data_IF_703239721330
#
_entry.id   IF_703239721330
#
_cell.length_a   1.000
_cell.length_b   1.000
_cell.length_c   1.000
_cell.angle_alpha   90.00
_cell.angle_beta   90.00
_cell.angle_gamma   90.00
#
_symmetry.space_group_name_H-M   'P 1'
#
loop_
_entity.id
_entity.type
_entity.pdbx_description
1 polymer ?
#
# COMPACT_ATOMS: atom_id res chain seq x y z
N UNK A 1 -4.08 21.33 3.36
CA UNK A 1 -3.97 19.84 3.46
C UNK A 1 -3.87 18.94 4.82
N UNK A 2 -5.17 18.32 5.14
CA UNK A 2 -5.19 17.68 6.48
C UNK A 2 -4.09 16.45 6.10
N UNK A 3 -3.04 16.02 7.10
CA UNK A 3 -2.29 14.75 7.36
C UNK A 3 -2.74 14.48 8.65
N UNK A 4 -3.06 12.96 8.36
CA UNK A 4 -3.84 12.14 9.15
C UNK A 4 -3.15 11.36 9.72
N UNK A 5 -2.34 11.01 10.85
CA UNK A 5 -1.59 10.28 11.71
C UNK A 5 -2.27 9.20 12.25
N UNK A 6 -1.34 7.89 13.13
CA UNK A 6 -1.66 6.89 13.39
C UNK A 6 -2.64 6.00 12.69
N UNK A 7 -2.68 5.05 13.48
CA UNK A 7 -3.76 3.91 13.05
C UNK A 7 -4.85 3.64 14.10
N UNK A 8 -6.17 3.07 13.48
CA UNK A 8 -7.24 2.95 14.52
C UNK A 8 -7.37 1.02 15.08
N UNK A 9 -8.02 1.37 16.35
CA UNK A 9 -8.00 -0.09 17.42
C UNK A 9 -8.23 -1.16 16.40
N UNK A 10 -9.04 -1.16 15.23
CA UNK A 10 -9.26 -2.60 14.08
C UNK A 10 -8.93 -2.35 13.12
N UNK A 11 -8.46 -3.66 12.21
CA UNK A 11 -8.61 -3.50 10.58
C UNK A 11 -10.29 -2.58 9.96
N UNK A 12 -10.86 -3.36 10.80
CA UNK A 12 -12.48 -2.33 10.09
C UNK A 12 -12.27 -1.27 10.51
N UNK A 13 -12.06 -0.56 11.51
CA UNK A 13 -12.31 0.93 12.12
C UNK A 13 -11.21 1.56 10.98
N UNK A 14 -10.21 0.87 11.13
CA UNK A 14 -9.15 1.31 9.87
C UNK A 14 -9.28 2.10 8.42
N UNK A 15 -9.59 0.73 7.90
CA UNK A 15 -10.22 1.33 6.49
C UNK A 15 -11.57 1.70 6.51
N UNK A 16 -12.57 1.95 7.63
CA UNK A 16 -14.00 2.65 8.02
C UNK A 16 -13.08 4.55 7.67
N UNK A 17 -11.95 4.73 8.91
CA UNK A 17 -11.49 5.88 8.84
C UNK A 17 -11.00 6.76 7.46
N UNK A 18 -10.33 5.93 6.81
CA UNK A 18 -9.89 5.71 5.00
C UNK A 18 -11.18 6.48 4.25
N UNK A 19 -11.87 5.32 4.51
CA UNK A 19 -13.08 5.59 3.45
C UNK A 19 -14.21 7.10 3.75
N UNK A 20 -14.00 7.45 5.81
CA UNK A 20 -14.86 8.67 5.97
C UNK A 20 -13.64 9.77 5.57
N UNK A 21 -12.30 9.72 5.48
CA UNK A 21 -11.59 10.95 5.14
C UNK A 21 -11.81 10.97 3.80
N UNK A 22 -12.31 9.85 2.77
CA UNK A 22 -12.27 10.49 1.01
C UNK A 22 -13.56 11.17 1.15
N UNK A 23 -14.96 10.44 2.01
CA UNK A 23 -16.26 11.60 2.26
C UNK A 23 -15.94 12.73 2.57
N UNK A 24 -15.42 12.91 3.40
CA UNK A 24 -14.69 14.57 3.89
C UNK A 24 -14.12 15.56 3.14
N UNK A 25 -13.37 14.92 2.35
CA UNK A 25 -12.39 14.94 1.08
C UNK A 25 -13.24 15.94 0.27
N UNK A 26 -14.09 14.52 -0.33
CA UNK A 26 -14.95 15.33 -1.28
C UNK A 26 -16.49 16.63 -0.95
N UNK A 27 -17.18 16.82 0.51
CA UNK A 27 -17.58 17.83 0.98
C UNK A 27 -16.85 18.78 1.24
N UNK A 28 -15.66 19.27 1.71
CA UNK A 28 -14.77 19.87 2.52
C UNK A 28 -14.10 21.02 1.07
N UNK A 29 -13.68 19.77 -0.11
CA UNK A 29 -12.71 20.21 -0.85
C UNK A 29 -11.22 20.72 -0.78
N UNK A 30 -10.92 19.91 0.76
CA UNK A 30 -9.94 19.75 1.63
C UNK A 30 -8.87 18.98 1.37
N UNK A 31 -7.73 18.65 0.85
CA UNK A 31 -6.89 17.44 0.46
C UNK A 31 -6.70 16.82 1.79
N UNK A 32 -6.14 15.56 1.81
CA UNK A 32 -6.04 14.78 2.71
C UNK A 32 -5.06 14.05 2.49
N UNK A 33 -3.91 13.67 3.47
CA UNK A 33 -2.92 12.22 3.57
C UNK A 33 -2.49 11.70 4.65
N UNK A 34 -2.34 10.54 4.48
CA UNK A 34 -2.22 9.37 5.66
C UNK A 34 -1.16 8.61 5.16
N UNK A 35 -0.31 8.39 6.36
CA UNK A 35 0.72 7.30 5.61
C UNK A 35 1.19 6.50 6.87
N UNK A 36 0.66 5.59 7.20
CA UNK A 36 0.58 4.58 8.26
C UNK A 36 1.02 3.18 8.16
N UNK A 37 1.21 2.00 9.42
CA UNK A 37 1.41 0.48 9.33
C UNK A 37 0.14 0.58 9.75
N UNK A 38 -0.36 -0.58 8.93
CA UNK A 38 -1.39 -1.10 8.64
C UNK A 38 -1.69 -2.33 9.97
N UNK A 39 -2.35 -2.52 10.46
CA UNK A 39 -2.81 -4.36 11.17
C UNK A 39 -2.10 -5.47 10.55
N UNK A 40 -1.55 -6.09 10.50
CA UNK A 40 -1.53 -7.49 10.16
C UNK A 40 -2.48 -8.22 9.81
N UNK A 41 -2.55 -8.31 8.13
CA UNK A 41 -3.72 -9.11 7.45
C UNK A 41 -3.35 -9.24 6.39
N UNK A 42 -4.25 -10.37 5.53
CA UNK A 42 -3.93 -10.35 4.44
C UNK A 42 -5.06 -10.23 3.76
N UNK A 43 -4.54 -9.26 2.86
CA UNK A 43 -6.02 -8.18 1.97
C UNK A 43 -6.12 -8.83 0.70
N UNK A 44 -7.10 -9.45 0.67
CA UNK A 44 -7.42 -10.20 -0.99
C UNK A 44 -8.41 -9.08 -1.25
N UNK A 45 -8.68 -8.92 -3.19
CA UNK A 45 -8.74 -8.33 -3.72
C UNK A 45 -10.19 -8.71 -4.30
N UNK A 46 -11.07 -8.22 -4.92
CA UNK A 46 -12.26 -8.19 -5.64
C UNK A 46 -12.61 -9.74 -6.85
N UNK A 47 -11.08 -9.76 -7.34
CA UNK A 47 -10.62 -10.61 -8.16
C UNK A 47 -10.52 -12.20 -7.80
N UNK A 48 -9.77 -12.43 -6.48
CA UNK A 48 -9.51 -13.37 -5.35
C UNK A 48 -11.04 -13.83 -5.14
N UNK A 49 -11.76 -13.01 -4.74
CA UNK A 49 -13.02 -13.54 -4.11
C UNK A 49 -13.84 -14.36 -5.64
N UNK A 50 -13.42 -14.23 -6.70
CA UNK A 50 -14.42 -15.06 -7.68
C UNK A 50 -13.54 -16.50 -7.98
N UNK A 51 -12.03 -16.42 -7.54
CA UNK A 51 -11.68 -17.83 -7.87
C UNK A 51 -11.98 -18.93 -6.95
N UNK A 52 -12.10 -20.03 -7.80
CA UNK A 52 -12.26 -21.39 -7.15
C UNK A 52 -11.63 -21.54 -5.76
N UNK A 53 -10.17 -21.09 -5.99
CA UNK A 53 -9.44 -22.00 -4.74
C UNK A 53 -9.62 -20.57 -3.51
N UNK A 54 -10.74 -19.80 -3.37
CA UNK A 54 -10.43 -18.29 -2.71
C UNK A 54 -10.48 -18.94 -1.20
N UNK A 55 -11.54 -20.28 -0.87
CA UNK A 55 -11.63 -20.74 0.61
C UNK A 55 -10.35 -21.36 1.13
N UNK A 56 -9.98 -21.59 0.38
CA UNK A 56 -8.26 -22.63 0.43
C UNK A 56 -7.05 -21.45 0.99
N UNK A 57 -7.23 -20.45 -0.16
CA UNK A 57 -6.02 -19.29 0.28
C UNK A 57 -6.99 -18.36 1.21
N UNK A 58 -7.77 -18.09 1.81
CA UNK A 58 -7.77 -17.94 3.35
C UNK A 58 -7.57 -19.03 4.03
N UNK A 59 -7.80 -20.01 4.18
CA UNK A 59 -6.66 -21.29 4.95
C UNK A 59 -5.09 -20.82 4.70
N UNK A 60 -4.90 -20.81 3.92
CA UNK A 60 -3.37 -20.20 3.92
C UNK A 60 -2.80 -19.69 4.52
N UNK A 61 -3.32 -18.66 4.33
CA UNK A 61 -3.24 -17.18 5.52
C UNK A 61 -3.14 -17.53 6.57
N UNK A 62 -4.88 -17.88 7.20
CA UNK A 62 -4.97 -17.61 8.60
C UNK A 62 -3.52 -18.90 9.65
N UNK A 63 -3.72 -19.87 8.52
CA UNK A 63 -2.34 -20.82 8.68
C UNK A 63 -0.88 -20.48 9.52
N UNK A 64 -1.01 -19.12 8.40
CA UNK A 64 0.45 -18.40 8.89
C UNK A 64 0.31 -16.68 9.40
N UNK A 65 -0.83 -16.75 10.32
CA UNK A 65 -0.77 -15.64 11.28
C UNK A 65 -1.35 -14.58 10.54
N UNK A 66 -1.79 -14.70 9.30
CA UNK A 66 -2.35 -13.02 8.68
C UNK A 66 -4.28 -13.38 8.47
N UNK A 67 -4.73 -12.85 9.34
CA UNK A 67 -6.32 -13.02 9.27
C UNK A 67 -6.46 -12.35 7.72
N UNK A 68 -7.47 -13.07 7.11
CA UNK A 68 -8.08 -12.68 5.44
C UNK A 68 -9.00 -11.32 5.84
N UNK A 69 -9.13 -10.62 4.96
CA UNK A 69 -9.34 -9.61 4.58
C UNK A 69 -10.40 -8.83 3.41
N UNK A 70 -10.94 -8.82 2.91
CA UNK A 70 -11.80 -8.44 1.48
C UNK A 70 -11.46 -6.77 1.86
N UNK A 71 -11.15 -6.76 0.44
CA UNK A 71 -11.00 -4.76 0.36
C UNK A 71 -12.19 -4.37 -0.63
N UNK A 72 -12.80 -3.27 -0.68
CA UNK A 72 -13.43 -3.22 -2.23
C UNK A 72 -12.96 -2.71 -3.11
N UNK A 73 -11.90 -2.66 -3.19
CA UNK A 73 -11.10 -2.41 -4.55
C UNK A 73 -10.41 -3.51 -5.53
N UNK A 74 -9.73 -3.07 -6.58
CA UNK A 74 -9.13 -4.25 -7.62
C UNK A 74 -8.12 -4.57 -6.96
N UNK A 75 -7.72 -5.54 -8.05
CA UNK A 75 -6.02 -6.48 -7.37
C UNK A 75 -6.31 -7.68 -7.02
N UNK A 76 -5.14 -8.30 -6.82
CA UNK A 76 -4.87 -9.25 -6.22
C UNK A 76 -4.89 -9.54 -4.49
N UNK A 77 -4.38 -10.03 -4.21
CA UNK A 77 -4.01 -10.54 -2.73
C UNK A 77 -2.48 -9.65 -2.39
N UNK A 78 -2.84 -9.22 -0.83
CA UNK A 78 -1.48 -8.43 -0.40
C UNK A 78 -1.36 -8.57 1.04
N UNK A 79 -0.23 -8.92 1.46
CA UNK A 79 0.14 -9.57 2.85
C UNK A 79 0.34 -7.98 3.61
N UNK A 80 -0.33 -8.10 4.82
CA UNK A 80 0.52 -6.75 5.36
C UNK A 80 1.27 -7.21 6.94
N UNK A 81 2.13 -6.87 7.00
CA UNK A 81 3.16 -7.57 8.30
C UNK A 81 3.32 -6.30 9.44
N UNK A 82 4.01 -6.34 10.34
CA UNK A 82 4.73 -4.86 10.73
C UNK A 82 5.25 -4.19 10.79
N UNK A 83 5.86 -4.26 9.42
CA UNK A 83 6.51 -3.26 8.75
C UNK A 83 6.15 -2.81 7.33
N UNK A 84 5.16 -3.39 7.00
CA UNK A 84 4.19 -2.69 5.34
C UNK A 84 3.89 -1.33 5.84
N UNK A 85 4.28 -0.57 5.43
CA UNK A 85 3.58 1.21 5.28
C UNK A 85 2.26 1.16 4.27
N UNK A 86 1.58 1.69 4.23
CA UNK A 86 0.34 1.95 3.40
C UNK A 86 -0.25 3.61 3.51
N UNK A 87 0.03 3.75 2.02
CA UNK A 87 -0.32 5.20 2.20
C UNK A 87 -1.41 5.39 1.40
N UNK A 88 -2.46 6.82 1.42
CA UNK A 88 -3.36 7.12 1.01
C UNK A 88 -3.54 9.00 0.71
N UNK A 89 -3.19 9.44 -0.89
CA UNK A 89 -3.61 10.54 -1.16
C UNK A 89 -4.37 11.08 -1.10
N UNK A 90 -5.59 11.78 -0.58
CA UNK A 90 -7.02 12.22 -1.43
C UNK A 90 -6.81 13.55 -1.85
N UNK A 91 -7.47 13.45 -2.72
CA UNK A 91 -7.69 15.34 -3.64
C UNK A 91 -9.30 15.35 -4.19
N UNK A 92 -9.57 16.48 -3.75
CA UNK A 92 -11.03 16.51 -4.49
C UNK A 92 -10.78 16.87 -6.29
N UNK A 93 -11.99 16.23 -6.27
CA UNK A 93 -12.28 16.47 -8.50
C UNK A 93 -13.17 16.91 -8.70
N UNK A 94 -13.22 17.50 -9.59
CA UNK A 94 -14.55 18.51 -10.24
C UNK A 94 -14.97 17.30 -11.26
N UNK A 95 -14.70 15.94 -12.01
CA UNK A 95 -14.48 15.35 -12.99
C UNK A 95 -14.49 13.85 -12.31
N UNK A 96 -15.12 12.97 -12.04
CA UNK A 96 -14.80 11.81 -11.76
C UNK A 96 -14.10 11.03 -13.03
N UNK A 97 -14.67 11.06 -13.88
CA UNK A 97 -14.09 10.63 -15.29
C UNK A 97 -12.62 10.92 -16.09
N UNK A 98 -12.52 12.08 -15.07
CA UNK A 98 -11.12 12.22 -15.98
C UNK A 98 -9.58 12.15 -15.29
N UNK A 99 -8.81 12.59 -15.54
CA UNK A 99 -7.26 12.30 -14.85
C UNK A 99 -6.93 11.37 -14.62
N UNK A 100 -7.62 10.08 -14.77
CA UNK A 100 -7.25 8.86 -13.96
C UNK A 100 -5.80 8.19 -13.97
N UNK A 101 -5.43 8.27 -15.02
CA UNK A 101 -4.18 7.87 -16.15
C UNK A 101 -3.29 9.03 -15.27
N UNK A 102 -3.39 10.58 -15.06
CA UNK A 102 -2.42 11.67 -14.64
C UNK A 102 -1.82 11.39 -12.67
N UNK A 103 -3.09 10.77 -12.27
CA UNK A 103 -3.24 10.63 -11.09
C UNK A 103 -2.31 9.59 -10.80
N UNK A 104 -2.17 8.52 -11.57
CA UNK A 104 -1.18 7.43 -11.32
C UNK A 104 -0.01 7.92 -11.63
N UNK A 105 0.18 8.50 -12.61
CA UNK A 105 1.93 8.84 -13.15
C UNK A 105 2.38 9.57 -11.89
N UNK A 106 1.64 10.23 -11.92
CA UNK A 106 2.13 11.59 -10.43
C UNK A 106 2.03 10.58 -9.11
N UNK A 107 1.30 9.66 -8.58
CA UNK A 107 1.44 9.05 -7.51
C UNK A 107 2.45 8.03 -7.71
N UNK A 108 2.84 7.72 -8.84
CA UNK A 108 4.50 6.83 -9.09
C UNK A 108 5.52 7.96 -8.58
N UNK A 109 5.64 8.69 -9.59
CA UNK A 109 6.13 9.71 -9.46
C UNK A 109 6.54 10.28 -7.71
N UNK A 110 5.55 10.80 -6.78
CA UNK A 110 6.10 10.89 -5.56
C UNK A 110 6.48 9.67 -5.22
N UNK A 111 5.82 8.40 -4.63
CA UNK A 111 6.65 7.37 -4.01
C UNK A 111 7.92 7.14 -4.76
N UNK A 112 8.18 7.26 -5.66
CA UNK A 112 9.83 7.20 -6.29
C UNK A 112 10.74 8.18 -5.31
N UNK A 113 9.96 9.12 -6.04
CA UNK A 113 10.50 11.06 -5.38
C UNK A 113 10.58 10.30 -3.40
N UNK A 114 10.04 9.72 -2.37
CA UNK A 114 10.13 9.26 -1.17
C UNK A 114 11.34 8.08 -1.10
N UNK A 115 11.17 7.48 -2.37
CA UNK A 115 12.27 6.34 -1.66
C UNK A 115 13.54 7.22 -2.00
N UNK A 116 13.67 7.90 -3.16
CA UNK A 116 15.27 8.46 -3.64
C UNK A 116 15.67 8.88 -2.30
N UNK A 117 14.20 10.01 -1.93
CA UNK A 117 15.05 10.86 -0.38
C UNK A 117 15.58 9.83 0.83
N UNK A 118 15.41 8.38 0.55
CA UNK A 118 15.90 7.24 1.58
C UNK A 118 17.46 6.97 1.22
N UNK A 119 17.46 7.24 0.06
CA UNK A 119 18.88 6.63 -0.69
C UNK A 119 18.68 5.50 -1.45
N UNK A 120 17.60 5.36 -2.08
CA UNK A 120 16.89 4.21 -2.70
C UNK A 120 16.67 4.30 -4.12
N UNK A 121 17.58 3.77 -5.26
CA UNK A 121 17.07 4.06 -6.67
C UNK A 121 15.80 3.14 -7.23
N UNK A 122 15.12 3.60 -7.18
CA UNK A 122 13.49 3.30 -7.29
C UNK A 122 13.26 3.21 -8.59
N UNK A 123 12.52 2.71 -9.40
CA UNK A 123 11.95 2.93 -10.77
C UNK A 123 10.22 2.97 -10.84
N UNK A 124 9.55 3.00 -11.64
CA UNK A 124 8.53 2.49 -12.22
C UNK A 124 8.95 0.93 -13.03
N UNK A 125 8.03 -0.13 -12.30
CA UNK A 125 8.41 -1.09 -13.12
C UNK A 125 7.68 -2.33 -12.23
N UNK A 126 7.51 -3.22 -13.23
CA UNK A 126 6.78 -4.52 -12.56
C UNK A 126 7.31 -5.67 -12.66
N UNK A 127 8.12 -6.30 -11.66
CA UNK A 127 9.05 -7.99 -11.88
C UNK A 127 7.86 -8.84 -12.45
N UNK A 128 8.44 -9.32 -13.19
CA UNK A 128 7.16 -10.89 -14.08
C UNK A 128 6.97 -11.76 -12.40
N UNK A 129 5.57 -12.23 -12.30
CA UNK A 129 5.11 -12.95 -11.52
C UNK A 129 5.04 -12.01 -10.29
N UNK A 130 4.85 -11.36 -10.02
CA UNK A 130 4.97 -10.36 -9.06
C UNK A 130 3.81 -10.13 -8.13
N UNK A 131 3.66 -9.93 -6.87
CA UNK A 131 2.31 -10.07 -5.86
C UNK A 131 1.41 -8.56 -6.93
N UNK A 132 0.26 -9.44 -6.99
CA UNK A 132 -1.43 -7.97 -7.18
C UNK A 132 -0.39 -7.19 -8.26
N UNK A 133 -0.47 -7.79 -9.79
CA UNK A 133 0.47 -7.17 -11.02
C UNK A 133 -0.43 -6.03 -10.97
N UNK A 134 0.51 -5.03 -11.82
CA UNK A 134 -0.15 -3.74 -12.35
C UNK A 134 0.71 -2.24 -12.90
N UNK A 135 0.07 -2.12 -13.92
CA UNK A 135 0.90 -0.77 -14.66
C UNK A 135 1.68 0.20 -13.77
N UNK A 136 1.26 0.00 -12.75
CA UNK A 136 1.29 1.33 -11.44
C UNK A 136 1.91 0.80 -9.70
N UNK A 137 3.54 -0.33 -10.43
CA UNK A 137 3.83 -0.62 -9.26
C UNK A 137 5.80 0.13 -9.30
N UNK A 138 6.17 -0.24 -8.43
CA UNK A 138 7.19 0.59 -8.26
C UNK A 138 8.59 -0.38 -7.61
N UNK A 139 9.70 -0.55 -8.64
CA UNK A 139 11.01 -1.58 -8.33
C UNK A 139 12.07 -1.46 -7.63
N UNK A 140 12.71 -1.54 -6.97
CA UNK A 140 14.26 -1.17 -7.12
C UNK A 140 14.96 -2.48 -7.17
N UNK A 141 16.76 -2.51 -7.64
CA UNK A 141 17.50 -3.31 -7.19
C UNK A 141 17.36 -3.61 -5.80
N UNK A 142 16.96 -4.68 -5.55
CA UNK A 142 17.41 -5.63 -4.28
C UNK A 142 18.52 -6.58 -4.20
N UNK A 143 19.74 -6.61 -3.25
CA UNK A 143 20.52 -7.67 -3.02
C UNK A 143 19.97 -8.84 -2.73
N UNK A 144 20.54 -9.91 -3.17
CA UNK A 144 20.23 -11.30 -3.31
C UNK A 144 21.49 -12.04 -3.23
N UNK A 145 21.86 -13.41 -2.43
CA UNK A 145 22.24 -14.06 -2.52
C UNK A 145 23.23 -14.38 -3.89
N UNK A 146 22.35 -14.19 -5.16
CA UNK A 146 22.91 -14.22 -6.29
C UNK A 146 23.16 -12.81 -7.18
N UNK A 147 23.16 -11.95 -6.01
CA UNK A 147 23.68 -10.60 -7.16
C UNK A 147 22.54 -9.79 -6.67
N UNK A 148 21.78 -8.23 -7.69
CA UNK A 148 20.92 -7.60 -7.41
C UNK A 148 20.28 -7.64 -8.81
N UNK A 149 18.91 -7.89 -8.30
CA UNK A 149 17.97 -8.14 -9.41
C UNK A 149 16.38 -6.88 -9.01
N UNK A 150 15.85 -6.53 -10.06
CA UNK A 150 14.66 -5.54 -9.59
C UNK A 150 13.61 -6.39 -9.17
N UNK A 151 13.62 -6.32 -7.72
CA UNK A 151 12.41 -6.43 -7.39
C UNK A 151 11.17 -5.33 -6.38
N UNK A 152 9.57 -5.76 -6.40
CA UNK A 152 8.71 -4.80 -6.20
C UNK A 152 8.51 -4.63 -4.88
N UNK A 153 8.79 -3.47 -4.91
CA UNK A 153 8.50 -2.12 -3.19
C UNK A 153 7.70 -2.10 -3.23
N UNK A 154 6.89 -1.69 -4.47
CA UNK A 154 5.11 -0.44 -3.82
C UNK A 154 4.29 -1.23 -5.22
N UNK A 155 3.18 -0.98 -4.55
CA UNK A 155 2.03 -0.77 -5.57
C UNK A 155 0.71 0.08 -5.15
N UNK A 156 0.31 0.37 -6.60
CA UNK A 156 -0.40 1.45 -6.23
C UNK A 156 -1.72 1.60 -6.61
N UNK A 157 -3.05 1.76 -6.29
CA UNK A 157 -4.00 1.28 -6.65
C UNK A 157 -5.12 3.16 -6.45
N UNK A 158 -6.21 3.25 -7.28
CA UNK A 158 -7.16 4.73 -7.23
C UNK A 158 -8.52 3.90 -6.79
N UNK A 159 -9.02 4.87 -6.40
CA UNK A 159 -10.58 4.58 -6.19
C UNK A 159 -10.77 6.27 -6.07
N UNK A 160 -12.19 6.39 -7.27
CA UNK A 160 -12.57 7.51 -7.62
C UNK A 160 -14.18 7.83 -7.26
N UNK A 161 -14.59 8.92 -6.39
CA UNK A 161 -15.98 9.00 -6.17
C UNK A 161 -16.54 10.21 -6.69
N UNK A 162 -17.87 10.52 -6.24
CA UNK A 162 -18.16 12.00 -6.94
C UNK A 162 -17.76 12.86 -5.69
N UNK A 163 -16.50 14.17 -6.51
CA UNK A 163 -16.27 14.87 -5.37
C UNK A 163 -14.71 14.61 -4.72
N UNK A 164 -14.22 13.61 -4.97
CA UNK A 164 -12.97 13.30 -4.49
C UNK A 164 -11.87 11.73 -5.03
N UNK A 165 -11.22 12.02 -5.66
CA UNK A 165 -10.28 11.06 -5.78
C UNK A 165 -9.40 10.30 -4.59
N UNK A 166 -8.83 8.85 -4.46
CA UNK A 166 -8.38 8.40 -3.53
C UNK A 166 -7.12 7.45 -4.39
N UNK A 167 -5.52 7.78 -4.59
CA UNK A 167 -4.93 7.01 -4.84
C UNK A 167 -3.59 6.51 -3.48
N UNK A 168 -3.80 5.37 -3.31
CA UNK A 168 -3.25 4.40 -2.66
C UNK A 168 -2.36 3.81 -2.94
N UNK A 169 -1.41 3.05 -1.76
CA UNK A 169 -0.47 2.37 -1.90
C UNK A 169 -0.26 1.22 -0.89
N UNK A 170 0.97 0.47 -0.90
CA UNK A 170 1.16 0.16 0.04
C UNK A 170 3.16 -0.11 -0.20
N UNK A 171 3.86 0.18 0.67
CA UNK A 171 5.64 -0.09 0.12
C UNK A 171 5.74 -0.80 1.62
N UNK A 172 6.63 -2.15 0.86
CA UNK A 172 7.33 -2.95 1.62
C UNK A 172 8.67 -2.69 2.21
N UNK A 173 8.82 -2.03 3.78
CA UNK A 173 9.34 -2.45 4.52
C UNK A 173 10.77 -2.46 4.90
N UNK A 174 10.06 -3.67 5.20
CA UNK A 174 11.15 -5.25 5.78
C UNK A 174 10.32 -6.39 5.47
N UNK A 175 10.55 -7.77 5.99
CA UNK A 175 9.97 -8.97 6.34
C UNK A 175 9.43 -9.46 4.66
N UNK A 176 10.38 -9.20 3.66
CA UNK A 176 10.16 -9.53 2.40
C UNK A 176 10.04 -10.91 2.29
N UNK A 177 10.49 -11.74 2.99
CA UNK A 177 10.90 -13.18 3.30
C UNK A 177 9.42 -13.35 3.98
N UNK A 178 9.19 -12.91 4.65
CA UNK A 178 8.01 -13.39 5.65
C UNK A 178 6.50 -13.36 4.57
N UNK A 179 6.26 -12.24 3.47
CA UNK A 179 5.30 -11.74 2.59
C UNK A 179 5.75 -12.58 1.70
N UNK A 180 6.46 -13.08 1.22
CA UNK A 180 6.70 -14.36 -0.01
C UNK A 180 6.30 -15.28 0.32
N UNK A 181 6.62 -15.92 1.81
CA UNK A 181 6.27 -17.56 2.23
C UNK A 181 4.81 -17.51 2.51
N UNK A 182 3.89 -16.16 3.15
CA UNK A 182 2.62 -16.30 3.07
C UNK A 182 1.96 -16.43 1.68
N UNK A 183 2.20 -15.12 0.14
CA UNK A 183 1.59 -15.04 -0.50
C UNK A 183 1.80 -16.63 -1.31
N UNK A 184 2.74 -17.16 -1.06
CA UNK A 184 3.36 -18.41 -2.24
C UNK A 184 2.05 -19.28 -2.16
N UNK A 185 1.56 -20.05 -1.40
CA UNK A 185 0.48 -21.01 -0.99
C UNK A 185 -1.13 -20.45 -1.48
N UNK A 186 -0.78 -18.73 -0.96
CA UNK A 186 -2.14 -18.42 -1.44
C UNK A 186 -2.46 -17.93 -2.68
N UNK A 187 -1.20 -17.71 -3.18
CA UNK A 187 -1.39 -17.62 -5.22
C UNK A 187 -1.77 -18.77 -5.78
N UNK A 188 -1.13 -19.69 -5.02
CA UNK A 188 -1.60 -21.25 -5.82
C UNK A 188 -2.73 -21.72 -6.01
N UNK A 189 -3.07 -21.30 -4.50
CA UNK A 189 -4.46 -22.66 -4.05
C UNK A 189 -5.81 -21.14 -5.10
N UNK A 190 -5.18 -19.63 -5.43
CA UNK A 190 -6.09 -18.96 -6.43
C UNK A 190 -5.88 -19.36 -7.96
N UNK A 191 -4.42 -20.05 -8.40
CA UNK A 191 -4.33 -20.37 -9.67
C UNK A 191 -3.87 -19.09 -10.44
N UNK A 192 -2.93 -18.58 -9.52
CA UNK A 192 -2.48 -17.11 -10.17
C UNK A 192 -0.86 -17.19 -10.12
N UNK A 193 0.07 -17.31 -11.27
CA UNK A 193 1.06 -17.14 -11.52
C UNK A 193 2.24 -16.34 -9.98
N UNK A 194 2.84 -16.53 -9.27
CA UNK A 194 3.56 -15.56 -8.57
C UNK A 194 4.93 -16.70 -8.20
N UNK A 195 6.18 -15.24 -8.16
CA UNK A 195 7.58 -15.46 -7.76
C UNK A 195 7.65 -14.92 -6.17
N UNK A 196 8.03 -15.78 -5.48
CA UNK A 196 7.99 -15.10 -3.97
C UNK A 196 9.26 -14.49 -3.99
N UNK A 197 10.38 -14.79 -5.13
CA UNK A 197 11.91 -13.84 -4.99
C UNK A 197 10.85 -12.67 -5.88
N UNK A 198 10.23 -12.04 -6.41
CA UNK A 198 9.76 -10.84 -6.61
C UNK A 198 9.92 -9.69 -5.72
N UNK A 199 9.33 -10.63 -4.46
CA UNK A 199 8.78 -9.24 -3.44
C UNK A 199 10.18 -9.06 -2.50
N UNK A 200 10.60 -7.33 -3.05
CA UNK A 200 11.51 -6.82 -2.73
C UNK A 200 11.13 -6.26 -1.23
N UNK A 201 12.04 -5.19 -0.48
CA UNK A 201 12.18 -4.34 0.15
C UNK A 201 12.88 -3.20 0.26
N UNK A 202 12.61 -1.88 0.92
CA UNK A 202 13.41 -0.93 0.97
C UNK A 202 14.63 -1.33 1.79
N UNK A 203 14.42 -1.83 3.06
CA UNK A 203 15.79 -2.46 3.62
C UNK A 203 16.68 -3.09 2.68
N UNK A 204 16.03 -4.12 1.68
CA UNK A 204 17.00 -5.05 0.69
C UNK A 204 17.53 -4.23 -0.22
N UNK A 205 16.80 -2.63 -0.90
CA UNK A 205 17.31 -1.76 -1.37
C UNK A 205 18.14 -1.14 -1.47
N UNK A 206 18.41 -1.10 0.36
CA UNK A 206 19.29 -0.74 0.88
C UNK A 206 19.56 0.92 1.78
N UNK A 207 17.72 0.67 1.97
CA UNK A 207 16.95 1.85 2.68
C UNK A 207 17.04 1.64 4.26
N UNK A 208 16.43 2.08 5.00
CA UNK A 208 15.97 1.95 6.03
C UNK A 208 15.04 0.79 6.60
N UNK A 209 15.68 0.13 8.01
CA UNK A 209 14.15 -1.24 7.94
C UNK A 209 13.37 -0.23 9.26
N UNK A 210 12.95 0.83 8.73
CA UNK A 210 11.91 1.24 9.91
C UNK A 210 11.25 2.30 8.91
N UNK A 211 9.41 1.61 9.36
CA UNK A 211 8.34 2.13 8.30
C UNK A 211 8.00 3.47 9.25
N UNK A 212 8.54 3.86 10.23
CA UNK A 212 7.86 5.55 10.51
C UNK A 212 8.56 6.52 9.56
N UNK A 213 10.04 6.13 9.56
CA UNK A 213 11.06 6.88 8.45
C UNK A 213 10.33 7.07 7.09
N UNK A 214 10.27 5.42 6.59
CA UNK A 214 9.21 5.77 5.42
C UNK A 214 8.20 6.20 5.27
N UNK A 215 7.07 6.09 6.26
CA UNK A 215 6.27 6.67 6.54
C UNK A 215 5.76 8.32 6.11
N UNK A 216 7.09 8.87 6.90
CA UNK A 216 7.35 10.08 6.72
C UNK A 216 8.04 10.94 5.61
N UNK A 217 8.47 10.24 4.70
CA UNK A 217 9.32 9.95 3.49
C UNK A 217 8.15 10.04 2.31
N UNK A 218 7.08 9.53 2.64
CA UNK A 218 5.88 9.15 1.87
C UNK A 218 4.74 10.53 2.12
N UNK A 219 4.68 11.09 3.39
CA UNK A 219 4.06 12.17 3.93
C UNK A 219 4.42 13.43 3.23
N UNK A 220 5.96 13.32 3.27
CA UNK A 220 6.38 15.06 3.29
C UNK A 220 6.85 14.93 1.88
N UNK A 221 6.55 13.60 0.70
CA UNK A 221 6.64 13.69 -0.57
C UNK A 221 5.37 14.02 -1.25
N UNK A 222 4.30 13.42 -0.54
CA UNK A 222 2.50 13.50 -1.05
C UNK A 222 2.05 15.23 -0.46
N UNK A 223 2.65 15.87 0.68
CA UNK A 223 2.19 16.97 1.01
C UNK A 223 3.57 18.17 0.16
N UNK A 224 4.40 17.94 -0.32
CA UNK A 224 5.60 18.71 -1.67
C UNK A 224 5.03 20.20 -0.68
N UNK A 225 5.73 20.60 0.38
CA UNK A 225 5.56 22.05 0.59
C UNK A 225 4.09 22.42 1.22
N UNK A 226 3.63 22.16 0.57
CA UNK A 226 1.92 22.56 1.12
C UNK A 226 1.26 22.61 2.61
N UNK A 227 0.95 23.85 2.90
CA UNK A 227 0.54 24.02 4.22
C UNK A 227 -0.56 23.20 4.73
N UNK A 228 0.14 22.46 6.25
CA UNK A 228 -1.05 21.53 6.79
C UNK A 228 -0.71 21.11 8.02
N UNK A 229 -1.95 21.28 8.43
CA UNK A 229 -2.40 20.42 9.87
C UNK A 229 -2.73 18.82 10.31
N UNK A 230 -2.04 18.56 11.08
CA UNK A 230 -1.89 17.78 11.63
C UNK A 230 -2.74 17.46 12.45
N UNK A 231 -3.25 16.02 12.36
CA UNK A 231 -4.14 15.14 12.90
C UNK A 231 -3.75 14.21 13.39
N UNK A 232 -4.71 13.47 14.51
CA UNK A 232 -4.43 12.20 15.13
C UNK A 232 -5.80 11.02 14.85
N UNK A 233 -5.69 9.91 14.32
CA UNK A 233 -6.39 8.65 14.53
C UNK A 233 -7.00 8.77 15.98
N UNK A 234 -7.72 8.88 16.94
CA UNK A 234 -8.55 8.64 18.03
C UNK A 234 -7.61 6.95 18.12
N UNK A 235 -6.60 6.71 18.97
CA UNK A 235 -6.32 5.30 19.55
C UNK A 235 -7.08 5.11 20.95
N UNK A 236 -8.52 4.65 20.91
CA UNK A 236 -9.15 4.37 21.57
C UNK A 236 -8.38 3.41 23.13
N UNK A 237 -7.19 3.16 22.95
CA UNK A 237 -6.58 2.25 24.05
C UNK A 237 -5.23 3.41 24.70
N UNK A 238 -5.20 4.69 24.21
CA UNK A 238 -4.42 5.58 24.72
C UNK A 238 -5.36 7.46 25.27
N UNK A 239 -6.19 6.29 26.40
CA UNK A 239 -6.13 7.28 27.57
C UNK A 239 -5.28 7.53 28.22
N UNK A 240 -4.90 9.00 28.17
CA UNK A 240 -3.59 9.67 28.69
C UNK A 240 -3.87 9.81 30.62
#
# INVERSE_FOLDING_TARGET
MRVIRGRAATPDADRAATRELLGAVADSGTPAVRAWTPHRQLAFGRRDANETGYETARGAARERGFPPVERSVGGRAVAYTGTTVAFASLEPVADSRSGLTDRYEAAVGTVVAALDSLGIDAERGEPPESFCPGDYSVQAPCSTGDGERPEKLAGIAQRVTAGAAMVSGVVTVADREEIGDVLDPVYDALGVPFDPNSVGSVAAAGGPNDPDRVARALEDAIVDGRPTTIERLADPGRET
#
